data_IF_699955088956
#
_entry.id   IF_699955088956
#
_cell.length_a   1.000
_cell.length_b   1.000
_cell.length_c   1.000
_cell.angle_alpha   90.00
_cell.angle_beta   90.00
_cell.angle_gamma   90.00
#
_symmetry.space_group_name_H-M   'P 1'
#
loop_
_entity.id
_entity.type
_entity.pdbx_description
1 polymer ?
#
# COMPACT_ATOMS: atom_id res chain seq x y z
N UNK A 1 -10.46 -18.01 10.24
CA UNK A 1 -9.59 -18.71 10.37
C UNK A 1 -9.85 -19.79 9.67
N UNK A 2 -11.27 -20.68 9.58
CA UNK A 2 -11.34 -21.80 8.63
C UNK A 2 -11.98 -21.29 7.62
N UNK A 3 -12.25 -20.17 7.15
CA UNK A 3 -12.43 -19.88 5.61
C UNK A 3 -11.19 -19.23 4.78
N UNK A 4 -9.98 -18.61 6.08
CA UNK A 4 -8.97 -18.21 5.40
C UNK A 4 -8.16 -19.74 4.91
N UNK A 5 -8.16 -20.07 5.79
CA UNK A 5 -7.42 -21.77 5.61
C UNK A 5 -8.44 -22.44 3.64
N UNK A 6 -9.11 -22.58 4.01
CA UNK A 6 -9.83 -22.90 2.78
C UNK A 6 -9.89 -22.24 1.54
N UNK A 7 -9.97 -20.72 1.58
CA UNK A 7 -9.52 -19.94 0.63
C UNK A 7 -8.13 -19.81 0.13
N UNK A 8 -6.97 -20.10 0.97
CA UNK A 8 -5.25 -21.02 0.87
C UNK A 8 -5.08 -22.39 0.09
N UNK A 9 -6.17 -22.80 0.66
CA UNK A 9 -6.47 -24.15 -0.21
C UNK A 9 -6.70 -24.24 -1.53
N UNK A 10 -8.07 -23.73 -1.77
CA UNK A 10 -8.69 -23.05 -3.10
C UNK A 10 -7.64 -22.61 -4.60
N UNK A 11 -6.35 -21.66 -3.38
CA UNK A 11 -5.48 -20.96 -4.19
C UNK A 11 -4.41 -21.83 -4.46
N UNK A 12 -4.39 -22.82 -3.94
CA UNK A 12 -3.52 -23.24 -4.26
C UNK A 12 -2.75 -23.92 -5.45
N UNK A 13 -1.94 -23.57 -6.23
CA UNK A 13 -0.59 -24.07 -7.36
C UNK A 13 -1.66 -22.87 -8.34
N UNK A 14 -2.48 -22.57 -8.22
CA UNK A 14 -3.18 -21.11 -9.37
C UNK A 14 -2.03 -20.04 -9.81
N UNK A 15 -1.94 -19.56 -10.55
CA UNK A 15 -1.02 -18.66 -10.83
C UNK A 15 -1.84 -17.04 -10.65
N UNK A 16 -1.27 -16.32 -10.42
CA UNK A 16 -1.04 -15.27 -9.71
C UNK A 16 -2.74 -14.61 -10.46
N UNK A 17 -2.42 -14.21 -11.85
CA UNK A 17 -3.99 -14.57 -12.47
C UNK A 17 -4.90 -14.78 -12.68
N UNK A 18 -4.76 -16.19 -12.49
CA UNK A 18 -5.85 -17.38 -11.97
C UNK A 18 -6.49 -17.04 -10.66
N UNK A 19 -5.60 -16.68 -9.42
CA UNK A 19 -5.67 -16.58 -8.44
C UNK A 19 -6.62 -15.17 -8.08
N UNK A 20 -6.40 -13.95 -8.49
CA UNK A 20 -7.09 -12.73 -8.87
C UNK A 20 -8.41 -13.27 -9.54
N UNK A 21 -8.32 -13.57 -10.70
CA UNK A 21 -10.01 -13.85 -11.30
C UNK A 21 -10.79 -15.01 -10.45
N UNK A 22 -9.94 -15.61 -9.99
CA UNK A 22 -11.03 -16.41 -8.70
C UNK A 22 -11.74 -15.75 -7.51
N UNK A 23 -10.41 -15.22 -7.06
CA UNK A 23 -11.27 -14.16 -5.94
C UNK A 23 -12.11 -13.04 -7.12
N UNK A 24 -12.17 -12.56 -7.61
CA UNK A 24 -13.20 -11.85 -8.20
C UNK A 24 -14.28 -12.49 -8.65
N UNK A 25 -14.73 -13.59 -8.98
CA UNK A 25 -15.74 -14.66 -8.92
C UNK A 25 -16.32 -14.82 -7.52
N UNK A 26 -15.48 -15.60 -6.72
CA UNK A 26 -15.91 -15.70 -5.13
C UNK A 26 -16.67 -14.25 -3.89
N UNK A 27 -15.84 -13.09 -4.57
CA UNK A 27 -16.31 -12.11 -3.84
C UNK A 27 -16.36 -11.02 -4.90
N UNK A 28 -17.56 -11.19 -5.66
CA UNK A 28 -17.88 -10.43 -6.72
C UNK A 28 -18.29 -8.93 -6.43
N UNK A 29 -17.44 -7.88 -7.27
CA UNK A 29 -17.99 -7.03 -6.65
C UNK A 29 -17.49 -6.07 -4.96
N UNK A 30 -16.55 -7.01 -4.72
CA UNK A 30 -16.22 -6.89 -3.04
C UNK A 30 -14.91 -6.96 -2.82
N UNK A 31 -13.68 -6.29 -3.41
CA UNK A 31 -12.22 -6.93 -3.96
C UNK A 31 -11.65 -5.29 -4.47
N UNK A 32 -11.03 -5.04 -3.41
CA UNK A 32 -9.97 -3.43 -3.88
C UNK A 32 -8.43 -3.73 -3.91
N UNK A 33 -7.94 -3.22 -4.53
CA UNK A 33 -6.34 -2.86 -4.75
C UNK A 33 -5.74 -1.39 -4.55
N UNK A 34 -5.24 -1.35 -3.09
CA UNK A 34 -5.01 0.30 -3.54
C UNK A 34 -3.08 0.36 -3.62
N UNK A 35 -3.26 1.30 -4.41
CA UNK A 35 -1.63 1.32 -5.20
C UNK A 35 -0.87 2.64 -4.78
N UNK A 36 0.31 2.72 -4.65
CA UNK A 36 0.78 3.88 -4.10
C UNK A 36 2.23 4.61 -4.73
N UNK A 37 2.37 3.44 -5.86
CA UNK A 37 2.83 3.23 -7.84
C UNK A 37 4.28 3.28 -6.88
N UNK A 38 4.30 2.26 -6.46
CA UNK A 38 5.50 1.73 -5.93
C UNK A 38 6.12 0.57 -7.40
N UNK A 39 7.15 -0.11 -7.15
CA UNK A 39 7.39 -1.09 -8.40
C UNK A 39 6.76 -2.35 -8.08
N UNK A 40 6.08 -2.54 -7.11
CA UNK A 40 5.29 -3.48 -6.57
C UNK A 40 3.89 -3.26 -7.39
N UNK A 41 3.38 -2.42 -6.72
CA UNK A 41 1.76 -2.08 -6.97
C UNK A 41 1.38 -1.81 -8.38
N UNK A 42 2.48 -1.17 -9.25
CA UNK A 42 2.82 -1.10 -10.62
C UNK A 42 2.86 -2.27 -11.72
N UNK A 43 3.24 -3.48 -10.82
CA UNK A 43 3.41 -5.24 -11.43
C UNK A 43 1.53 -5.61 -10.89
N UNK A 44 1.66 -5.59 -9.57
CA UNK A 44 0.08 -5.68 -9.71
C UNK A 44 -1.11 -4.90 -10.16
N UNK A 45 -0.92 -3.35 -10.44
CA UNK A 45 -1.86 -2.69 -11.65
C UNK A 45 -1.51 -3.39 -12.78
N UNK A 46 -0.85 -3.62 -13.56
CA UNK A 46 -0.28 -4.29 -14.96
C UNK A 46 -0.94 -5.79 -15.03
N UNK A 47 -0.89 -6.88 -13.83
CA UNK A 47 -1.77 -7.72 -13.95
C UNK A 47 -3.09 -7.49 -13.99
N UNK A 48 -3.94 -6.56 -12.79
CA UNK A 48 -5.16 -6.60 -12.80
C UNK A 48 -5.62 -5.91 -14.13
N UNK A 49 -4.60 -4.73 -14.94
CA UNK A 49 -5.25 -3.95 -15.84
C UNK A 49 -5.31 -4.66 -17.49
N UNK A 50 -4.20 -5.16 -17.18
CA UNK A 50 -3.92 -5.58 -18.88
C UNK A 50 -4.45 -7.06 -18.94
N UNK A 51 -4.98 -7.60 -18.10
CA UNK A 51 -5.97 -9.01 -18.01
C UNK A 51 -7.43 -8.31 -17.60
N UNK A 52 -7.88 -7.26 -17.65
CA UNK A 52 -9.37 -6.53 -17.05
C UNK A 52 -9.75 -7.37 -16.27
N UNK A 53 -9.05 -7.89 -15.34
CA UNK A 53 -9.44 -8.36 -13.94
C UNK A 53 -10.28 -6.99 -13.00
N UNK A 54 -12.03 -7.41 -12.84
CA UNK A 54 -13.07 -6.51 -12.23
C UNK A 54 -12.42 -6.49 -10.76
N UNK A 55 -11.13 -6.28 -10.51
CA UNK A 55 -10.66 -5.26 -9.30
C UNK A 55 -10.52 -3.65 -9.43
N UNK A 56 -11.49 -3.03 -7.82
CA UNK A 56 -11.30 -1.78 -7.92
C UNK A 56 -10.06 -1.13 -7.66
N UNK A 57 -9.40 -0.19 -8.46
CA UNK A 57 -7.91 -0.12 -7.95
C UNK A 57 -8.33 1.56 -7.17
N UNK A 58 -7.76 1.70 -6.37
CA UNK A 58 -7.70 3.37 -5.60
C UNK A 58 -6.64 3.55 -5.20
N UNK A 59 -6.21 4.97 -4.82
CA UNK A 59 -5.19 5.25 -4.13
C UNK A 59 -5.35 6.37 -3.06
N UNK A 60 -4.21 6.31 -2.46
CA UNK A 60 -4.71 7.73 -0.93
C UNK A 60 -4.28 8.85 -1.45
N UNK A 61 -4.52 9.87 -2.08
CA UNK A 61 -4.50 10.96 -2.58
C UNK A 61 -4.00 12.06 -1.44
N UNK A 62 -2.76 12.05 -0.34
CA UNK A 62 -2.61 12.81 0.19
C UNK A 62 -2.29 14.05 0.45
N UNK A 63 -2.42 14.66 -0.66
CA UNK A 63 -1.82 16.13 -1.14
C UNK A 63 -0.99 16.67 -1.16
N UNK A 64 0.00 15.25 -0.85
CA UNK A 64 1.18 15.53 -0.44
C UNK A 64 2.47 14.42 -1.24
N UNK A 65 2.06 13.79 -2.34
CA UNK A 65 2.72 12.86 -2.85
C UNK A 65 3.98 13.52 -3.57
N UNK A 66 4.73 12.86 -4.42
CA UNK A 66 6.04 13.42 -5.07
C UNK A 66 5.41 13.78 -6.84
N UNK A 67 5.69 14.80 -7.27
CA UNK A 67 5.33 15.00 -8.71
C UNK A 67 5.25 13.89 -9.52
N UNK A 68 6.24 13.08 -8.80
CA UNK A 68 7.20 11.68 -9.72
C UNK A 68 5.87 10.40 -9.92
N UNK A 69 5.18 10.59 -8.44
CA UNK A 69 4.37 9.64 -8.30
C UNK A 69 3.13 9.72 -8.96
N UNK A 70 2.76 11.45 -9.37
CA UNK A 70 1.65 11.70 -10.14
C UNK A 70 2.20 11.49 -11.39
N UNK A 71 2.97 11.45 -12.25
CA UNK A 71 3.84 11.59 -13.14
C UNK A 71 3.32 9.94 -13.35
N UNK A 72 3.96 9.11 -12.64
CA UNK A 72 3.56 7.36 -12.94
C UNK A 72 1.76 7.14 -13.23
N UNK A 73 1.27 7.71 -12.40
CA UNK A 73 -0.11 7.77 -12.02
C UNK A 73 -0.87 7.76 -13.35
N UNK A 74 -0.63 9.59 -13.96
CA UNK A 74 -0.86 9.83 -15.52
C UNK A 74 -0.60 8.72 -16.66
N UNK A 75 0.46 8.41 -16.82
CA UNK A 75 0.98 7.19 -17.55
C UNK A 75 0.94 6.11 -17.44
N UNK A 76 0.16 5.47 -16.00
CA UNK A 76 -0.54 4.46 -16.15
C UNK A 76 -1.87 4.70 -16.91
N UNK A 77 -2.67 5.46 -16.21
CA UNK A 77 -3.47 5.75 -16.86
C UNK A 77 -3.89 5.98 -18.64
N UNK A 78 -2.92 6.59 -19.11
CA UNK A 78 -2.66 6.83 -20.55
C UNK A 78 -2.59 5.20 -21.39
N UNK A 79 -1.38 4.32 -20.71
CA UNK A 79 -1.34 3.46 -20.90
C UNK A 79 -2.69 1.95 -21.36
N UNK A 80 -3.31 2.00 -19.67
CA UNK A 80 -4.35 1.30 -19.51
C UNK A 80 -5.37 1.59 -19.71
N UNK A 81 -5.87 2.89 -19.98
CA UNK A 81 -7.29 3.56 -20.44
C UNK A 81 -8.34 2.84 -19.18
N UNK A 82 -7.44 2.57 -18.19
CA UNK A 82 -8.64 2.60 -17.18
C UNK A 82 -8.44 3.27 -15.41
N UNK A 83 -9.67 3.28 -14.89
CA UNK A 83 -9.67 4.30 -13.50
C UNK A 83 -8.91 3.69 -12.27
N UNK A 84 -8.25 4.99 -11.83
CA UNK A 84 -7.88 4.74 -10.43
C UNK A 84 -8.70 5.66 -9.66
N UNK A 85 -9.17 5.55 -8.56
CA UNK A 85 -9.89 5.41 -7.75
C UNK A 85 -8.94 7.00 -6.64
N UNK A 86 -9.19 7.63 -7.07
CA UNK A 86 -8.78 8.59 -5.75
C UNK A 86 -9.70 9.19 -4.75
N UNK A 87 -8.90 8.80 -3.72
CA UNK A 87 -9.80 8.89 -1.82
C UNK A 87 -8.46 9.96 -1.16
N UNK A 88 -9.25 11.16 -1.11
CA UNK A 88 -8.65 12.40 -0.25
C UNK A 88 -9.15 12.47 0.90
N UNK A 89 -8.76 12.95 2.01
CA UNK A 89 -8.63 13.25 3.07
C UNK A 89 -10.03 14.32 3.38
N UNK A 90 -10.97 13.85 4.24
CA UNK A 90 -12.03 15.33 5.08
C UNK A 90 -11.22 16.53 4.74
N UNK A 91 -11.97 17.44 3.72
CA UNK A 91 -11.61 18.92 4.08
C UNK A 91 -11.66 19.14 5.58
N UNK A 92 -12.23 19.38 6.13
CA UNK A 92 -12.74 20.00 7.50
C UNK A 92 -11.46 19.64 8.86
N UNK A 93 -11.55 18.04 8.90
CA UNK A 93 -9.87 17.40 9.91
C UNK A 93 -9.24 18.09 9.02
N UNK A 94 -9.07 18.09 7.97
CA UNK A 94 -7.75 18.43 7.34
C UNK A 94 -7.50 19.83 7.29
N UNK A 95 -8.10 20.60 7.26
CA UNK A 95 -7.87 22.74 7.63
C UNK A 95 -7.97 22.59 8.90
N UNK A 96 -8.76 21.80 9.63
CA UNK A 96 -8.47 22.05 11.37
C UNK A 96 -6.81 22.00 11.70
N UNK A 97 -6.38 20.89 11.44
CA UNK A 97 -5.04 20.33 11.60
C UNK A 97 -3.88 21.29 11.06
N UNK A 98 -4.01 21.98 9.86
CA UNK A 98 -3.23 23.29 8.92
C UNK A 98 -3.08 24.44 9.70
N UNK A 99 -4.56 24.73 10.01
CA UNK A 99 -4.85 26.22 10.47
C UNK A 99 -4.34 25.93 12.11
N UNK A 100 -4.08 24.89 12.82
CA UNK A 100 -3.50 24.84 14.13
C UNK A 100 -2.19 24.58 14.31
N UNK A 101 -1.67 23.62 13.42
CA UNK A 101 -0.21 23.04 13.28
C UNK A 101 0.40 23.13 12.33
N UNK A 102 -0.14 24.29 11.36
CA UNK A 102 0.58 24.23 10.23
C UNK A 102 0.46 23.39 9.26
N UNK A 103 1.26 23.52 8.04
CA UNK A 103 1.16 22.09 6.89
C UNK A 103 2.25 20.82 7.13
N UNK A 104 3.01 21.38 7.94
CA UNK A 104 4.27 20.43 8.52
C UNK A 104 4.57 19.84 10.07
N UNK A 105 3.22 19.44 10.67
CA UNK A 105 3.32 19.36 12.33
C UNK A 105 4.15 18.63 12.77
N UNK A 106 3.88 17.24 11.47
CA UNK A 106 4.78 16.12 11.91
C UNK A 106 6.24 15.60 12.04
N UNK A 107 7.10 16.63 11.75
CA UNK A 107 8.43 17.34 12.26
C UNK A 107 8.02 17.36 13.58
N UNK A 108 7.38 17.79 14.16
CA UNK A 108 7.29 18.13 15.55
C UNK A 108 7.11 16.76 16.80
N UNK A 109 6.81 16.17 15.99
CA UNK A 109 6.39 15.32 17.24
C UNK A 109 5.40 13.65 16.29
N UNK A 110 6.37 13.04 17.25
CA UNK A 110 5.39 11.28 16.65
C UNK A 110 3.84 11.78 16.98
N UNK A 111 3.32 11.60 17.95
CA UNK A 111 1.88 12.22 18.16
C UNK A 111 1.11 13.14 17.09
N UNK A 112 1.84 14.28 16.12
CA UNK A 112 1.42 15.21 15.37
C UNK A 112 1.76 14.28 14.07
N UNK A 113 2.59 13.06 13.54
CA UNK A 113 2.79 12.79 12.68
C UNK A 113 1.41 11.59 12.62
N UNK A 114 1.30 11.02 13.68
CA UNK A 114 0.37 9.90 13.61
C UNK A 114 -1.07 10.29 13.17
N UNK A 115 -1.24 11.52 13.45
CA UNK A 115 -2.59 12.91 13.18
C UNK A 115 -2.94 12.67 11.77
N UNK A 116 -1.43 13.39 11.25
CA UNK A 116 -1.46 13.50 10.17
C UNK A 116 -1.87 12.15 8.93
N UNK A 117 -0.90 11.18 9.01
CA UNK A 117 -1.25 10.08 8.86
C UNK A 117 -2.56 9.82 9.33
N UNK A 118 -3.31 10.15 10.11
CA UNK A 118 -4.82 9.37 10.29
C UNK A 118 -5.32 10.10 9.33
N UNK A 119 -5.47 11.33 9.52
CA UNK A 119 -6.25 12.43 8.76
C UNK A 119 -5.99 12.17 7.09
N UNK A 120 -4.57 12.01 6.87
CA UNK A 120 -4.55 11.80 5.25
C UNK A 120 -4.44 10.60 4.41
N UNK A 121 -4.43 9.58 5.33
CA UNK A 121 -4.22 8.41 5.02
C UNK A 121 -5.16 7.18 5.47
N UNK A 122 -5.49 7.21 7.13
CA UNK A 122 -5.75 6.14 7.41
C UNK A 122 -7.53 6.30 7.16
N UNK A 123 -8.27 7.57 7.77
CA UNK A 123 -9.41 7.99 7.17
C UNK A 123 -9.99 7.50 6.09
N UNK A 124 -9.08 8.07 4.53
CA UNK A 124 -9.15 7.69 3.41
C UNK A 124 -9.65 6.09 3.37
N UNK A 125 -8.59 5.56 3.76
CA UNK A 125 -8.02 4.12 3.57
C UNK A 125 -9.42 3.09 4.01
N UNK A 126 -9.86 3.48 5.34
CA UNK A 126 -11.52 2.96 5.94
C UNK A 126 -12.16 3.20 5.34
N UNK A 127 -12.22 3.88 4.15
CA UNK A 127 -13.76 4.82 3.60
C UNK A 127 -13.02 3.84 2.22
N UNK A 128 -12.10 3.84 1.45
CA UNK A 128 -12.13 2.99 0.60
C UNK A 128 -12.15 1.46 0.59
N UNK A 129 -11.56 0.78 1.95
CA UNK A 129 -12.09 -0.66 2.21
C UNK A 129 -13.31 -0.68 3.11
N UNK A 130 -14.14 0.23 3.10
CA UNK A 130 -15.45 -0.16 3.54
C UNK A 130 -16.48 -0.81 2.84
N UNK A 131 -17.33 -1.98 3.04
CA UNK A 131 -17.82 -3.00 1.78
C UNK A 131 -17.06 -3.84 0.86
N UNK A 132 -15.61 -3.98 1.04
CA UNK A 132 -15.04 -5.00 1.06
C UNK A 132 -14.77 -6.16 1.39
N UNK A 133 -14.28 -7.39 1.27
CA UNK A 133 -13.54 -8.52 1.71
C UNK A 133 -12.77 -8.75 1.43
N UNK A 134 -12.29 -8.31 0.01
CA UNK A 134 -10.69 -8.76 0.10
C UNK A 134 -9.99 -7.24 -0.11
N UNK A 135 -9.17 -7.32 0.42
CA UNK A 135 -7.87 -6.33 0.10
C UNK A 135 -6.89 -6.46 -0.52
N UNK A 136 -6.22 -5.95 -2.00
CA UNK A 136 -5.03 -6.52 -2.52
C UNK A 136 -4.12 -5.47 -2.19
N UNK A 137 -2.63 -6.18 -2.05
CA UNK A 137 -1.88 -5.02 -1.67
C UNK A 137 -0.35 -5.31 -2.34
N UNK A 138 0.51 -4.50 -2.38
CA UNK A 138 2.26 -5.08 -2.97
C UNK A 138 3.09 -5.35 -1.90
N UNK A 139 3.05 -6.02 -0.83
CA UNK A 139 3.14 -6.33 0.15
C UNK A 139 4.26 -7.78 -0.46
N UNK A 140 5.61 -7.99 0.18
CA UNK A 140 6.58 -8.78 -0.30
C UNK A 140 7.13 -9.05 1.09
N UNK A 141 7.08 -10.77 0.80
CA UNK A 141 8.34 -11.16 2.42
C UNK A 141 9.32 -10.58 2.60
N UNK A 142 10.13 -9.79 1.45
CA UNK A 142 11.53 -9.00 1.72
C UNK A 142 11.45 -8.35 2.90
N UNK A 143 10.07 -7.19 2.93
CA UNK A 143 10.28 -6.01 3.25
C UNK A 143 9.44 -6.53 4.79
N UNK A 144 9.01 -7.53 5.19
CA UNK A 144 8.45 -7.53 6.48
C UNK A 144 9.57 -8.30 7.19
N UNK A 145 9.62 -7.57 8.78
CA UNK A 145 10.66 -8.02 9.31
C UNK A 145 10.48 -9.44 10.11
N UNK A 146 8.95 -9.47 10.22
CA UNK A 146 9.08 -10.94 10.58
C UNK A 146 8.33 -11.75 9.82
N UNK A 147 9.32 -12.18 8.75
CA UNK A 147 9.51 -13.18 7.93
C UNK A 147 8.41 -14.58 7.63
N UNK A 148 8.58 -15.24 9.12
CA UNK A 148 8.01 -16.76 9.58
C UNK A 148 6.35 -16.55 9.62
N UNK A 149 6.23 -14.80 9.77
CA UNK A 149 4.31 -15.37 10.51
C UNK A 149 3.69 -14.71 8.87
N UNK A 150 4.13 -13.87 7.99
CA UNK A 150 3.36 -13.26 7.07
C UNK A 150 3.34 -14.33 6.03
N UNK A 151 2.42 -14.30 5.07
CA UNK A 151 1.65 -15.23 4.43
C UNK A 151 1.07 -14.31 2.93
N UNK A 152 1.09 -14.64 2.01
CA UNK A 152 0.14 -13.97 0.97
C UNK A 152 -1.21 -14.09 0.97
N UNK A 153 -1.83 -14.78 1.96
CA UNK A 153 -3.15 -14.54 2.39
C UNK A 153 -2.76 -14.17 3.93
N UNK A 154 -3.81 -13.10 4.57
CA UNK A 154 -3.77 -12.89 5.91
C UNK A 154 -5.18 -12.27 6.37
N UNK A 155 -5.57 -12.79 7.63
CA UNK A 155 -6.74 -11.77 8.12
C UNK A 155 -6.52 -9.90 8.16
N UNK A 156 -7.16 -9.44 7.97
CA UNK A 156 -6.67 -8.04 9.08
C UNK A 156 -8.20 -7.77 9.72
N UNK A 157 -7.85 -8.26 10.99
CA UNK A 157 -8.75 -7.69 12.28
C UNK A 157 -8.72 -6.27 12.32
N UNK A 158 -8.00 -5.14 12.08
CA UNK A 158 -8.16 -4.15 11.69
C UNK A 158 -9.47 -3.61 11.04
N UNK A 159 -9.09 -3.89 9.83
CA UNK A 159 -10.16 -4.29 9.23
C UNK A 159 -11.44 -5.05 8.60
N UNK A 160 -11.01 -5.92 9.15
CA UNK A 160 -12.13 -6.77 9.28
C UNK A 160 -12.20 -7.29 7.87
N UNK A 161 -10.87 -7.74 7.21
CA UNK A 161 -11.45 -8.11 5.66
C UNK A 161 -10.07 -9.61 5.57
N UNK A 162 -10.20 -9.81 4.53
CA UNK A 162 -8.83 -10.56 3.91
C UNK A 162 -7.74 -10.25 2.85
N UNK A 163 -6.58 -9.40 3.46
CA UNK A 163 -5.45 -9.25 2.42
C UNK A 163 -5.30 -10.04 1.37
N UNK A 164 -4.45 -10.06 0.88
CA UNK A 164 -4.08 -11.06 -0.48
C UNK A 164 -2.92 -10.13 -0.93
N UNK A 165 -1.96 -10.94 -1.08
CA UNK A 165 -0.72 -10.72 -1.79
C UNK A 165 -0.22 -10.68 -2.71
N UNK A 166 -0.38 -10.69 -3.81
CA UNK A 166 0.04 -11.51 -5.39
C UNK A 166 1.17 -11.86 -5.25
N UNK A 167 2.17 -10.65 -5.30
CA UNK A 167 3.49 -11.17 -5.04
C UNK A 167 4.67 -11.55 -3.90
N UNK A 168 3.90 -11.88 -2.93
CA UNK A 168 4.20 -12.39 -1.85
C UNK A 168 6.00 -12.84 -1.74
N UNK A 169 5.94 -13.59 -2.67
CA UNK A 169 7.43 -14.53 -2.74
C UNK A 169 8.01 -13.65 -3.77
N UNK A 170 7.66 -13.15 -4.16
CA UNK A 170 9.12 -12.27 -5.35
C UNK A 170 10.06 -11.87 -4.92
N UNK A 171 11.15 -11.80 -5.60
CA UNK A 171 12.52 -11.18 -4.97
C UNK A 171 12.05 -9.53 -5.69
N UNK A 172 12.70 -8.67 -5.11
CA UNK A 172 12.80 -7.35 -5.82
C UNK A 172 13.65 -7.54 -7.28
N UNK A 173 14.19 -8.62 -7.82
CA UNK A 173 14.78 -8.94 -8.74
C UNK A 173 13.61 -9.31 -9.77
N UNK A 174 13.11 -10.06 -9.56
CA UNK A 174 11.81 -10.61 -10.35
C UNK A 174 10.91 -9.34 -10.82
N UNK A 175 10.14 -8.45 -9.58
CA UNK A 175 9.62 -7.10 -9.89
C UNK A 175 10.13 -6.37 -10.73
N UNK A 176 11.38 -6.06 -10.70
CA UNK A 176 12.60 -5.19 -11.70
C UNK A 176 12.30 -5.85 -12.98
N UNK A 177 12.91 -6.99 -12.97
CA UNK A 177 12.63 -7.84 -14.17
C UNK A 177 11.45 -8.01 -14.90
N UNK A 178 10.45 -7.96 -14.29
CA UNK A 178 9.00 -8.22 -15.10
C UNK A 178 8.41 -6.60 -15.41
N UNK A 179 8.45 -5.32 -14.63
CA UNK A 179 8.76 -3.89 -15.03
C UNK A 179 9.30 -3.73 -16.16
N UNK A 180 10.35 -4.54 -16.26
CA UNK A 180 11.08 -4.24 -17.69
C UNK A 180 11.03 -4.82 -18.79
N UNK A 181 10.62 -6.12 -18.82
CA UNK A 181 9.92 -7.01 -19.74
C UNK A 181 8.88 -6.94 -20.43
N UNK A 182 8.27 -5.82 -20.02
CA UNK A 182 6.83 -5.08 -19.82
C UNK A 182 6.06 -3.88 -20.43
N UNK A 183 7.41 -3.48 -19.98
CA UNK A 183 8.01 -1.88 -19.99
C UNK A 183 6.88 -1.15 -19.51
N UNK A 184 6.80 -1.77 -18.17
CA UNK A 184 5.56 -0.77 -17.22
C UNK A 184 6.19 0.63 -16.84
N UNK A 185 5.75 1.66 -16.81
CA UNK A 185 6.07 2.92 -16.10
C UNK A 185 6.47 2.20 -14.62
N UNK A 186 7.51 3.03 -14.06
CA UNK A 186 7.50 2.70 -12.78
C UNK A 186 7.83 4.74 -12.33
N UNK A 187 8.19 4.30 -11.05
CA UNK A 187 8.50 5.79 -10.50
C UNK A 187 10.42 5.98 -10.07
N UNK A 188 10.25 6.96 -11.20
CA UNK A 188 11.78 7.32 -11.23
C UNK A 188 12.49 7.66 -10.01
N UNK A 189 12.28 8.11 -8.66
CA UNK A 189 12.80 8.01 -7.67
C UNK A 189 13.33 6.48 -6.97
N UNK A 190 12.85 5.87 -7.85
CA UNK A 190 13.66 4.42 -6.91
C UNK A 190 15.20 4.48 -8.23
N UNK A 191 15.22 4.93 -9.18
CA UNK A 191 16.47 4.90 -9.68
C UNK A 191 17.75 6.28 -8.97
N UNK A 192 16.81 6.97 -7.74
CA UNK A 192 17.59 8.02 -6.85
C UNK A 192 17.60 7.28 -5.97
N UNK A 193 17.78 6.44 -5.40
CA UNK A 193 17.40 5.64 -4.33
C UNK A 193 17.05 5.76 -2.89
N UNK A 194 15.45 5.85 -3.71
CA UNK A 194 14.29 5.73 -2.78
C UNK A 194 13.22 4.75 -3.18
N UNK A 195 14.10 3.24 -2.55
CA UNK A 195 13.54 2.11 -2.22
C UNK A 195 12.04 1.69 -1.42
N UNK A 196 11.36 2.74 -0.93
CA UNK A 196 10.33 2.97 -0.13
C UNK A 196 9.42 4.61 -0.48
N UNK A 197 8.65 4.33 -1.28
CA UNK A 197 7.84 5.89 -1.55
C UNK A 197 7.06 5.95 -1.18
N UNK A 198 6.73 7.45 0.18
CA UNK A 198 5.33 7.72 0.46
C UNK A 198 5.24 9.48 0.13
N UNK A 199 4.52 9.90 1.15
CA UNK A 199 4.54 11.51 1.19
C UNK A 199 6.19 11.97 0.79
N UNK A 200 5.97 13.14 -0.17
CA UNK A 200 7.02 14.09 -0.29
C UNK A 200 8.45 14.66 0.75
N UNK A 201 7.28 15.49 1.88
CA UNK A 201 8.18 15.45 2.89
C UNK A 201 8.19 14.48 3.92
N UNK A 202 7.70 13.40 3.71
CA UNK A 202 8.07 12.57 4.98
C UNK A 202 8.80 11.05 4.14
N UNK A 203 9.23 11.59 2.76
CA UNK A 203 10.37 10.09 1.97
C UNK A 203 11.71 11.04 1.82
N UNK A 204 12.94 9.78 2.37
CA UNK A 204 13.88 10.45 1.81
C UNK A 204 14.97 9.38 1.03
N UNK A 205 16.13 9.42 0.00
CA UNK A 205 16.76 9.00 -0.72
C UNK A 205 17.35 7.94 0.68
N UNK A 206 18.24 6.45 0.66
CA UNK A 206 18.80 5.89 1.66
C UNK A 206 19.98 5.80 0.81
N UNK A 207 21.12 5.69 1.66
CA UNK A 207 22.58 5.56 1.33
C UNK A 207 22.59 3.80 1.15
N UNK A 208 23.73 3.12 0.27
CA UNK A 208 23.87 2.23 0.15
C UNK A 208 24.15 1.57 1.39
N UNK A 209 23.37 0.17 1.84
CA UNK A 209 23.28 -0.41 3.19
C UNK A 209 22.94 -0.13 4.18
N UNK A 210 22.16 1.26 4.28
CA UNK A 210 20.96 1.47 5.04
C UNK A 210 19.32 0.42 4.78
N UNK A 211 19.00 0.43 5.72
CA UNK A 211 17.51 -0.34 6.25
C UNK A 211 16.88 0.23 4.53
N UNK A 212 16.13 -0.60 4.11
CA UNK A 212 14.72 0.08 3.02
C UNK A 212 14.17 0.92 3.45
N UNK A 213 13.63 0.93 4.71
CA UNK A 213 12.72 2.05 5.35
C UNK A 213 13.24 3.14 6.15
N UNK A 214 14.83 2.91 6.14
CA UNK A 214 15.46 4.34 6.62
C UNK A 214 15.24 5.49 6.08
N UNK A 215 14.54 5.60 4.88
CA UNK A 215 14.13 6.83 4.13
C UNK A 215 12.90 7.67 4.98
N UNK A 216 12.33 6.88 5.47
CA UNK A 216 10.97 7.01 6.06
C UNK A 216 10.67 7.11 7.21
N UNK A 217 10.50 8.54 7.80
CA UNK A 217 10.39 9.44 8.96
C UNK A 217 11.38 9.38 9.56
N UNK A 218 12.36 9.33 8.62
CA UNK A 218 13.75 9.65 9.37
C UNK A 218 14.24 10.40 10.40
N UNK A 219 13.39 11.36 10.94
CA UNK A 219 13.78 11.87 11.88
C UNK A 219 13.12 11.83 12.88
N UNK A 220 12.74 10.62 13.35
CA UNK A 220 12.08 9.96 14.59
C UNK A 220 13.23 9.24 14.89
N UNK A 221 13.01 8.09 16.08
CA UNK A 221 13.91 6.73 16.53
C UNK A 221 13.19 6.20 15.98
N UNK A 222 14.12 4.75 15.29
CA UNK A 222 13.78 3.83 14.61
C UNK A 222 12.56 2.41 15.33
N UNK A 223 12.07 2.97 16.40
CA UNK A 223 11.72 2.11 17.17
C UNK A 223 10.14 2.65 16.98
N UNK A 224 9.71 3.64 16.22
CA UNK A 224 8.55 4.29 16.20
C UNK A 224 8.18 4.86 14.68
N UNK A 225 9.31 3.79 13.63
CA UNK A 225 9.17 4.36 12.14
C UNK A 225 7.97 2.95 11.80
N UNK A 226 6.51 3.02 12.01
CA UNK A 226 5.76 2.13 11.40
C UNK A 226 4.48 3.36 11.06
N UNK A 227 4.15 2.39 9.31
CA UNK A 227 2.63 3.02 8.85
C UNK A 227 1.53 2.30 9.40
N UNK A 228 1.00 3.26 9.83
CA UNK A 228 -0.35 2.12 10.64
C UNK A 228 -1.06 1.66 9.36
N UNK A 229 -1.50 1.70 8.45
CA UNK A 229 -1.64 0.99 6.75
C UNK A 229 -1.81 -0.50 7.22
N UNK A 230 -0.36 -1.46 7.76
CA UNK A 230 -0.83 -2.60 7.64
C UNK A 230 -0.45 -2.91 8.85
N UNK A 231 -1.01 -2.38 10.14
CA UNK A 231 -0.58 -3.12 11.19
C UNK A 231 -1.81 -3.92 11.96
N UNK A 232 -1.48 -5.44 11.36
CA UNK A 232 -2.15 -6.25 12.23
C UNK A 232 -1.86 -6.23 13.32
N UNK A 233 -2.57 -5.84 14.16
CA UNK A 233 -2.12 -6.04 15.98
C UNK A 233 -1.59 -5.15 16.84
N UNK A 234 -1.84 -3.50 16.52
CA UNK A 234 -1.30 -2.55 18.06
C UNK A 234 -2.30 -2.27 18.67
N UNK A 235 -3.67 -2.45 18.48
CA UNK A 235 -4.36 -1.54 19.61
C UNK A 235 -5.30 -2.51 20.69
N UNK A 236 -4.48 -4.13 20.89
CA UNK A 236 -5.03 -4.55 21.79
C UNK A 236 -4.40 -4.34 23.07
N UNK A 237 -3.10 -3.45 23.30
CA UNK A 237 -2.41 -3.85 24.22
C UNK A 237 -2.20 -2.67 25.31
N UNK A 238 -3.13 -1.28 25.29
CA UNK A 238 -3.07 -0.22 25.62
C UNK A 238 -4.30 0.12 26.24
N UNK A 239 -5.13 -1.01 26.88
CA UNK A 239 -6.76 -1.08 27.52
C UNK A 239 -6.93 -1.96 29.04
N UNK A 240 -5.73 -2.05 29.46
CA UNK A 240 -5.77 -2.89 30.60
C UNK A 240 -4.38 -2.41 31.06
N UNK A 241 -4.76 -1.35 31.78
CA UNK A 241 -4.13 -0.67 33.06
C UNK A 241 -5.34 0.07 33.60
#
# INVERSE_FOLDING_TARGET
>A
MEELANLKQELAGLSIVDKLWYLTKKYEGRIVFSTSFGWEDQVITDLIFANKIPIKVFTLETGRLFPETYYVWNRTLEVYQQTIHAYYPQAESLQAMVNSKGPNSFYESVENRKECCHIRKIEPLKRALYGNEIWVTGIRAEQSVNREDMHDLEYDASNQLIKFHPIFEWTLAEVKQYIKDKNIVYNTLHDKGFPSIGCAPCTRAVQPGEDFRAGRWWWEDQSKKECGLHNAAEEIVASKE
#
